data_IF_670865794422
#
_entry.id   IF_670865794422
#
_cell.length_a   1.000
_cell.length_b   1.000
_cell.length_c   1.000
_cell.angle_alpha   90.00
_cell.angle_beta   90.00
_cell.angle_gamma   90.00
#
_symmetry.space_group_name_H-M   'P 1'
#
loop_
_entity.id
_entity.type
_entity.pdbx_description
1 polymer ?
#
# COMPACT_ATOMS: atom_id res chain seq x y z
N UNK A 1 30.54 35.61 -44.71
CA UNK A 1 30.66 34.20 -43.76
C UNK A 1 29.38 33.97 -43.00
N UNK A 2 28.33 33.10 -43.67
CA UNK A 2 26.66 33.11 -43.44
C UNK A 2 26.84 32.26 -42.82
N UNK A 3 26.95 32.97 -41.27
CA UNK A 3 25.79 31.87 -39.68
C UNK A 3 24.25 31.39 -39.87
N UNK A 4 24.25 30.35 -40.05
CA UNK A 4 23.54 29.10 -40.27
C UNK A 4 22.55 29.07 -38.90
N UNK A 5 21.77 29.95 -38.54
CA UNK A 5 21.39 29.64 -36.90
C UNK A 5 20.13 28.48 -37.00
N UNK A 6 20.95 27.21 -36.10
CA UNK A 6 19.96 26.28 -36.17
C UNK A 6 19.04 26.46 -34.93
N UNK A 7 17.75 26.84 -34.92
CA UNK A 7 16.84 26.79 -34.14
C UNK A 7 16.41 25.05 -33.33
N UNK A 8 16.73 24.99 -32.21
CA UNK A 8 17.07 23.49 -31.41
C UNK A 8 15.52 23.52 -31.21
N UNK A 9 14.30 22.90 -31.59
CA UNK A 9 13.34 22.64 -30.99
C UNK A 9 12.71 21.84 -30.00
N UNK A 10 13.08 22.29 -28.79
CA UNK A 10 12.86 21.16 -27.82
C UNK A 10 11.40 20.74 -27.50
N UNK A 11 11.27 19.71 -28.23
CA UNK A 11 9.40 19.04 -27.90
C UNK A 11 9.77 18.57 -26.61
N UNK A 12 8.79 19.07 -26.07
CA UNK A 12 8.60 18.47 -24.38
C UNK A 12 7.54 17.72 -24.74
N UNK A 13 8.26 16.33 -24.75
CA UNK A 13 7.24 15.09 -24.61
C UNK A 13 6.45 14.94 -23.25
N UNK A 14 5.03 14.68 -23.49
CA UNK A 14 4.38 14.83 -22.10
C UNK A 14 4.93 13.38 -21.68
N UNK A 15 5.57 13.09 -20.24
CA UNK A 15 6.01 12.09 -19.56
C UNK A 15 4.56 12.00 -19.17
N UNK A 16 3.75 10.26 -20.18
CA UNK A 16 3.08 10.17 -19.41
C UNK A 16 3.20 9.60 -17.86
N UNK A 17 2.66 10.00 -16.75
CA UNK A 17 2.76 9.03 -15.40
C UNK A 17 2.26 7.82 -15.14
N UNK A 18 3.34 6.86 -15.16
CA UNK A 18 2.87 5.60 -15.29
C UNK A 18 2.16 5.66 -13.67
N UNK A 19 1.26 5.22 -13.67
CA UNK A 19 0.50 4.95 -12.41
C UNK A 19 1.37 4.18 -11.62
N UNK A 20 1.15 4.22 -10.39
CA UNK A 20 2.70 3.45 -9.22
C UNK A 20 1.58 1.91 -9.20
N UNK A 21 1.98 0.73 -9.57
CA UNK A 21 1.19 -0.08 -9.45
C UNK A 21 1.59 -0.53 -7.82
N UNK A 22 2.04 0.00 -7.21
CA UNK A 22 2.23 -0.03 -5.84
C UNK A 22 1.26 0.91 -4.63
N UNK A 23 0.53 0.33 -3.76
CA UNK A 23 -0.27 1.36 -2.79
C UNK A 23 -0.73 0.71 -1.47
N UNK A 24 -0.49 1.46 -0.40
CA UNK A 24 -0.41 1.28 0.56
C UNK A 24 -2.16 1.29 1.18
N UNK A 25 -2.22 0.32 1.95
CA UNK A 25 -3.69 0.15 2.03
C UNK A 25 -3.11 0.42 3.96
N UNK A 26 -4.53 1.04 4.67
CA UNK A 26 -4.39 1.57 5.94
C UNK A 26 -5.45 0.58 6.40
N UNK A 27 -5.29 0.07 7.64
CA UNK A 27 -6.13 -0.66 8.36
C UNK A 27 -6.28 0.10 9.58
N UNK A 28 -7.41 1.12 10.11
CA UNK A 28 -7.43 1.46 10.80
C UNK A 28 -8.41 0.80 12.04
N UNK A 29 -8.95 0.69 13.55
CA UNK A 29 -9.71 0.68 14.01
C UNK A 29 -9.61 0.88 15.81
N UNK A 30 -10.31 0.35 16.59
CA UNK A 30 -10.20 0.24 17.40
C UNK A 30 -10.42 -1.10 18.41
N UNK A 31 -9.52 -1.80 19.34
CA UNK A 31 -9.95 -2.61 19.82
C UNK A 31 -10.12 -2.58 21.13
N UNK A 32 -11.30 -2.99 21.70
CA UNK A 32 -11.83 -2.99 23.18
C UNK A 32 -11.67 -4.06 24.03
N UNK A 33 -10.88 -3.91 25.34
CA UNK A 33 -10.36 -5.19 25.97
C UNK A 33 -11.04 -5.11 27.05
N UNK A 34 -12.77 -5.77 26.57
CA UNK A 34 -13.55 -6.32 28.03
C UNK A 34 -13.67 -4.94 28.54
N UNK A 35 -15.15 -5.19 29.60
CA UNK A 35 -15.32 -3.76 30.45
C UNK A 35 -14.37 -2.87 31.25
N UNK A 36 -13.02 -3.17 31.19
CA UNK A 36 -12.55 -2.55 32.22
C UNK A 36 -11.50 -1.79 31.88
N UNK A 37 -10.74 -2.32 30.52
CA UNK A 37 -9.69 -1.77 30.01
C UNK A 37 -10.08 -1.05 28.22
N UNK A 38 -10.27 0.08 28.92
CA UNK A 38 -10.54 1.11 27.60
C UNK A 38 -9.76 0.75 25.91
N UNK A 39 -10.59 1.60 25.47
CA UNK A 39 -10.56 0.96 24.00
C UNK A 39 -9.02 1.76 23.13
N UNK A 40 -8.07 0.83 23.26
CA UNK A 40 -7.04 1.15 22.25
C UNK A 40 -7.33 1.20 20.22
N UNK A 41 -6.60 2.30 19.94
CA UNK A 41 -7.05 2.57 18.60
C UNK A 41 -5.22 1.77 17.75
N UNK A 42 -5.64 1.35 16.97
CA UNK A 42 -4.50 0.59 16.28
C UNK A 42 -4.75 0.79 14.57
N UNK A 43 -3.53 0.67 14.17
CA UNK A 43 -3.12 1.10 12.27
C UNK A 43 -2.39 0.43 11.90
N UNK A 44 -2.87 -0.61 10.94
CA UNK A 44 -1.89 -1.02 10.85
C UNK A 44 -1.58 -0.75 9.09
N UNK A 45 -0.24 -0.78 8.22
CA UNK A 45 -0.13 -0.32 7.13
C UNK A 45 0.58 -1.54 6.38
N UNK A 46 -0.07 -1.67 5.04
CA UNK A 46 0.36 -2.65 4.14
C UNK A 46 1.11 -2.03 2.87
N UNK A 47 1.95 -2.25 2.16
CA UNK A 47 2.38 -1.67 1.25
C UNK A 47 2.35 -2.77 0.58
N UNK A 48 1.63 -2.84 -0.66
CA UNK A 48 1.01 -3.82 -1.93
C UNK A 48 1.71 -3.27 -3.24
N UNK A 49 2.27 -4.62 -3.89
CA UNK A 49 3.11 -3.28 -5.23
C UNK A 49 2.71 -4.99 -6.38
N UNK A 50 1.53 -5.02 -7.23
CA UNK A 50 1.31 -5.70 -7.92
C UNK A 50 1.92 -6.25 -9.31
N UNK A 51 2.95 -4.99 -9.70
CA UNK A 51 3.77 -5.47 -10.18
C UNK A 51 4.68 -6.64 -10.14
N UNK A 52 5.30 -6.65 -9.41
CA UNK A 52 6.27 -7.75 -8.40
C UNK A 52 5.30 -8.83 -7.66
N UNK A 53 4.33 -8.48 -7.69
CA UNK A 53 3.21 -9.49 -7.14
C UNK A 53 3.73 -9.93 -5.29
N UNK A 54 4.09 -8.55 -5.02
CA UNK A 54 4.81 -8.68 -3.20
C UNK A 54 3.76 -8.08 -1.80
N UNK A 55 3.98 -8.05 -1.25
CA UNK A 55 3.59 -7.31 0.00
C UNK A 55 4.30 -7.02 1.27
N UNK A 56 4.24 -6.23 2.01
CA UNK A 56 4.83 -6.00 3.50
C UNK A 56 3.94 -5.35 4.48
N UNK A 57 3.92 -5.62 5.65
CA UNK A 57 3.78 -4.64 6.30
C UNK A 57 4.52 -3.80 7.01
N UNK A 58 3.98 -2.53 7.64
CA UNK A 58 4.29 -1.32 8.77
C UNK A 58 5.67 -0.65 8.12
N UNK A 59 7.03 -1.21 8.41
CA UNK A 59 8.51 -0.60 7.65
C UNK A 59 8.27 -1.40 6.90
N UNK A 60 8.08 -2.62 6.27
CA UNK A 60 8.53 -3.44 5.00
C UNK A 60 9.66 -4.43 6.00
N UNK A 61 9.97 -4.30 7.17
CA UNK A 61 11.00 -5.14 7.51
C UNK A 61 11.20 -6.61 7.01
N UNK A 62 9.33 -7.31 6.55
CA UNK A 62 9.85 -8.85 6.10
C UNK A 62 8.87 -8.36 4.68
N UNK A 63 9.28 -8.42 3.28
CA UNK A 63 8.67 -8.31 2.19
C UNK A 63 8.16 -10.09 1.75
N UNK A 64 6.61 -10.25 1.78
CA UNK A 64 6.40 -11.50 1.25
C UNK A 64 5.59 -11.18 -0.43
N UNK A 65 5.05 -12.89 -1.00
CA UNK A 65 4.48 -12.91 -2.17
C UNK A 65 3.14 -12.90 -2.07
N UNK A 66 2.35 -12.10 -2.77
CA UNK A 66 1.25 -12.25 -2.40
C UNK A 66 0.88 -13.75 -3.61
N UNK A 67 -0.46 -14.50 -2.63
CA UNK A 67 -0.80 -15.78 -2.67
C UNK A 67 -1.74 -15.54 -4.33
N UNK A 68 -2.99 -14.48 -4.30
CA UNK A 68 -3.38 -14.56 -5.57
C UNK A 68 -4.51 -13.01 -5.59
N UNK A 69 -4.64 -12.32 -6.42
CA UNK A 69 -4.97 -11.55 -7.32
C UNK A 69 -6.09 -11.29 -8.31
N UNK A 70 -7.19 -11.16 -7.90
CA UNK A 70 -8.11 -10.96 -8.74
C UNK A 70 -8.76 -9.69 -9.00
N UNK A 71 -9.82 -9.15 -9.60
CA UNK A 71 -10.37 -8.10 -9.93
C UNK A 71 -11.44 -7.49 -8.45
N UNK A 72 -11.67 -8.54 -7.46
CA UNK A 72 -12.32 -8.34 -6.51
C UNK A 72 -11.49 -8.18 -5.27
N UNK A 73 -10.41 -8.86 -5.50
CA UNK A 73 -9.59 -9.77 -4.09
C UNK A 73 -8.10 -9.55 -4.23
N UNK A 74 -7.66 -9.67 -3.30
CA UNK A 74 -6.44 -9.52 -2.75
C UNK A 74 -5.74 -10.54 -1.97
N UNK A 75 -5.40 -11.85 -1.72
CA UNK A 75 -5.31 -12.97 -1.06
C UNK A 75 -3.61 -12.52 -0.31
N UNK A 76 -3.59 -12.08 0.91
CA UNK A 76 -2.04 -12.39 1.55
C UNK A 76 -1.88 -13.79 2.31
N UNK A 77 -0.54 -13.86 2.41
CA UNK A 77 -0.01 -14.91 3.16
C UNK A 77 -0.66 -14.50 5.11
N UNK A 78 -1.48 -15.64 5.61
CA UNK A 78 -1.81 -15.02 6.86
C UNK A 78 -0.28 -14.85 8.29
N UNK A 79 0.36 -13.41 8.14
CA UNK A 79 1.07 -13.50 9.22
C UNK A 79 0.24 -14.04 10.87
N UNK A 80 -0.17 -15.01 11.04
CA UNK A 80 -0.29 -15.49 12.48
C UNK A 80 1.10 -15.02 13.22
N UNK A 81 0.46 -13.70 14.04
CA UNK A 81 1.03 -13.32 15.16
C UNK A 81 0.07 -13.33 16.28
N UNK A 82 0.37 -14.47 17.28
CA UNK A 82 -0.19 -15.87 17.73
C UNK A 82 -0.96 -14.92 19.15
N UNK A 83 -1.12 -13.54 18.99
CA UNK A 83 -1.09 -12.91 20.36
C UNK A 83 -2.44 -12.02 20.69
N UNK A 84 -3.43 -11.69 19.54
CA UNK A 84 -4.41 -11.34 19.66
C UNK A 84 -6.03 -11.68 19.90
N UNK A 85 -6.19 -11.80 21.16
CA UNK A 85 -7.51 -11.97 21.60
C UNK A 85 -8.52 -11.18 22.11
N UNK A 86 -9.10 -11.00 21.10
CA UNK A 86 -9.86 -9.16 21.20
C UNK A 86 -11.14 -9.48 19.74
N UNK A 87 -12.07 -8.62 20.00
CA UNK A 87 -12.90 -8.75 18.97
C UNK A 87 -12.60 -7.10 18.18
N UNK A 88 -12.22 -7.46 17.21
CA UNK A 88 -11.83 -6.35 16.09
C UNK A 88 -12.38 -5.52 15.20
N UNK A 89 -13.18 -4.78 15.25
CA UNK A 89 -13.53 -3.90 14.10
C UNK A 89 -12.71 -3.27 13.00
N UNK A 90 -12.95 -4.05 11.84
CA UNK A 90 -11.76 -3.18 10.86
C UNK A 90 -12.76 -2.31 10.13
N UNK A 91 -11.48 -1.39 9.46
CA UNK A 91 -12.32 0.10 8.83
C UNK A 91 -10.90 -0.59 7.61
N UNK A 92 -11.35 -0.42 6.42
CA UNK A 92 -9.86 -0.47 5.44
C UNK A 92 -10.42 0.81 4.50
N UNK A 93 -9.52 1.69 5.11
CA UNK A 93 -9.71 2.89 4.40
C UNK A 93 -8.74 3.07 2.72
N UNK A 94 -9.34 3.85 1.76
CA UNK A 94 -8.04 4.02 0.79
C UNK A 94 -7.34 5.28 1.07
N UNK A 95 -5.93 5.14 1.37
CA UNK A 95 -5.25 6.26 1.05
C UNK A 95 -4.85 6.77 -0.30
N UNK A 96 -5.71 8.35 0.06
CA UNK A 96 -5.36 9.26 -1.17
C UNK A 96 -3.93 9.90 -1.01
#
# INVERSE_FOLDING_TARGET
>A
MRAIIIATVIALLPTQAIAADHFDLICRGRVTYGLLDGSQKFATRYRIDLTTKRWCRDDCGRVLPLVSVDEARITFHSIHDDDDVGEVDHFVERAS
#
